data_IF_807943147950
#
_entry.id   IF_807943147950
#
_cell.length_a   1.000
_cell.length_b   1.000
_cell.length_c   1.000
_cell.angle_alpha   90.00
_cell.angle_beta   90.00
_cell.angle_gamma   90.00
#
_symmetry.space_group_name_H-M   'P 1'
#
loop_
_entity.id
_entity.type
_entity.pdbx_description
1 polymer ?
#
# COMPACT_ATOMS: atom_id res chain seq x y z
N UNK A 1 -43.55 3.24 4.35
CA UNK A 1 -43.40 2.34 4.69
C UNK A 1 -42.56 1.17 4.31
N UNK A 2 -41.12 1.68 4.00
CA UNK A 2 -40.30 1.09 2.98
C UNK A 2 -39.02 0.90 3.86
N UNK A 3 -38.74 1.98 5.20
CA UNK A 3 -37.41 1.89 5.93
C UNK A 3 -36.91 0.85 6.59
N UNK A 4 -37.92 -0.43 6.69
CA UNK A 4 -37.49 -1.81 7.13
C UNK A 4 -37.30 -2.98 6.03
N UNK A 5 -37.05 -2.91 5.16
CA UNK A 5 -36.16 -3.94 4.62
C UNK A 5 -35.33 -4.20 4.39
N UNK A 6 -33.75 -3.25 4.00
CA UNK A 6 -32.72 -2.92 3.65
C UNK A 6 -31.69 -3.45 4.91
N UNK A 7 -32.70 -3.33 6.21
CA UNK A 7 -31.50 -2.94 7.63
C UNK A 7 -30.94 -4.63 8.10
N UNK A 8 -31.52 -5.67 6.96
CA UNK A 8 -31.06 -6.76 7.67
C UNK A 8 -30.15 -7.32 6.01
N UNK A 9 -29.57 -7.16 5.33
CA UNK A 9 -28.71 -7.17 4.54
C UNK A 9 -27.41 -6.41 4.64
N UNK A 10 -27.37 -5.49 4.89
CA UNK A 10 -26.08 -4.91 5.57
C UNK A 10 -25.44 -5.29 6.26
N UNK A 11 -24.40 -6.53 5.53
CA UNK A 11 -23.31 -6.71 6.67
C UNK A 11 -22.69 -5.64 6.90
N UNK A 12 -22.62 -5.58 8.28
CA UNK A 12 -21.81 -4.14 8.91
C UNK A 12 -20.71 -4.40 8.63
N UNK A 13 -20.04 -3.91 7.32
CA UNK A 13 -18.53 -3.73 7.08
C UNK A 13 -17.93 -2.76 8.66
N UNK A 14 -18.01 -3.46 9.58
CA UNK A 14 -17.49 -2.33 10.87
C UNK A 14 -16.22 -2.47 10.49
N UNK A 15 -15.71 -0.98 10.77
CA UNK A 15 -14.17 -0.89 11.12
C UNK A 15 -13.52 -1.14 12.20
N UNK A 16 -12.58 -2.18 11.66
CA UNK A 16 -12.34 -2.84 12.94
C UNK A 16 -10.90 -2.21 13.83
N UNK A 17 -9.96 -1.39 13.07
CA UNK A 17 -9.17 -0.82 13.31
C UNK A 17 -9.21 0.68 14.32
N UNK A 18 -8.63 0.88 15.53
CA UNK A 18 -8.85 2.59 16.10
C UNK A 18 -7.17 3.02 16.28
N UNK A 19 -7.19 4.49 16.47
CA UNK A 19 -5.87 4.57 16.71
C UNK A 19 -5.57 4.17 17.48
N UNK A 20 -5.38 3.52 18.83
CA UNK A 20 -4.67 2.41 19.31
C UNK A 20 -3.78 1.47 18.76
N UNK A 21 -4.45 0.93 17.64
CA UNK A 21 -3.72 -0.40 16.77
C UNK A 21 -2.88 0.27 15.76
N UNK A 22 -2.55 2.29 16.03
CA UNK A 22 -1.80 2.68 14.87
C UNK A 22 -0.16 2.64 15.60
N UNK A 23 0.54 2.33 15.27
CA UNK A 23 2.04 2.23 15.49
C UNK A 23 2.81 3.46 15.38
N UNK A 24 3.11 4.93 16.38
CA UNK A 24 3.73 5.55 15.79
C UNK A 24 4.71 6.45 17.12
N UNK A 25 5.68 5.81 17.09
CA UNK A 25 6.88 6.13 17.96
C UNK A 25 7.69 7.15 17.07
N UNK A 26 7.72 7.82 15.84
CA UNK A 26 8.53 8.63 15.08
C UNK A 26 7.54 9.65 15.22
N UNK A 27 8.16 10.95 15.00
CA UNK A 27 7.66 12.29 15.06
C UNK A 27 6.94 12.36 14.14
N UNK A 28 7.20 11.94 12.71
CA UNK A 28 6.37 12.32 11.90
C UNK A 28 5.25 11.57 11.76
N UNK A 29 4.91 10.36 12.13
CA UNK A 29 3.91 9.80 12.86
C UNK A 29 2.77 10.38 13.54
N UNK A 30 3.43 10.25 14.70
CA UNK A 30 2.80 11.47 15.64
C UNK A 30 2.01 12.63 15.07
N UNK A 31 2.70 12.86 14.28
CA UNK A 31 2.08 14.62 13.51
C UNK A 31 1.06 14.02 12.58
N UNK A 32 0.83 12.74 11.96
CA UNK A 32 0.05 12.65 11.05
C UNK A 32 -1.22 12.02 11.90
N UNK A 33 -0.92 11.50 12.96
CA UNK A 33 -1.86 10.64 13.75
C UNK A 33 -2.75 11.37 14.58
N UNK A 34 -2.01 12.54 15.08
CA UNK A 34 -2.47 13.71 15.94
C UNK A 34 -3.54 14.49 14.55
N UNK A 35 -3.22 15.18 13.21
CA UNK A 35 -3.78 15.60 12.05
C UNK A 35 -5.22 14.64 11.96
N UNK A 36 -4.81 13.56 11.99
CA UNK A 36 -6.09 11.92 11.73
C UNK A 36 -7.08 12.08 12.74
N UNK A 37 -6.67 12.58 14.12
CA UNK A 37 -7.38 12.71 15.28
C UNK A 37 -8.20 13.85 15.04
N UNK A 38 -7.57 14.93 14.67
CA UNK A 38 -8.48 15.93 14.66
C UNK A 38 -9.61 16.05 13.09
N UNK A 39 -9.27 15.34 12.12
CA UNK A 39 -10.06 15.26 10.62
C UNK A 39 -10.73 14.14 11.62
N UNK A 40 -10.76 13.38 12.48
CA UNK A 40 -12.22 12.58 12.78
C UNK A 40 -13.03 13.10 13.25
N UNK A 41 -12.95 13.98 14.05
CA UNK A 41 -14.15 14.85 14.49
C UNK A 41 -14.82 16.29 13.10
N UNK A 42 -14.26 16.39 12.26
CA UNK A 42 -14.77 16.75 11.05
C UNK A 42 -15.93 16.57 9.88
N UNK A 43 -17.01 16.86 9.96
CA UNK A 43 -17.62 15.89 8.71
C UNK A 43 -17.32 15.99 7.66
N UNK A 44 -15.82 17.09 6.90
CA UNK A 44 -15.28 17.34 5.73
C UNK A 44 -14.46 15.83 5.44
N UNK A 45 -14.73 15.67 3.92
CA UNK A 45 -13.81 14.55 3.32
C UNK A 45 -12.41 14.48 3.60
N UNK A 46 -11.82 13.41 3.71
CA UNK A 46 -10.30 13.28 4.35
C UNK A 46 -9.81 12.15 2.53
N UNK A 47 -8.65 13.07 2.32
CA UNK A 47 -7.78 12.72 1.59
C UNK A 47 -6.36 11.61 2.29
N UNK A 48 -6.40 10.35 2.25
CA UNK A 48 -4.80 10.35 2.95
C UNK A 48 -4.02 9.42 1.74
N UNK A 49 -2.63 10.60 1.96
CA UNK A 49 -1.98 10.04 0.52
C UNK A 49 -0.61 9.30 0.90
N UNK A 50 0.10 8.49 0.34
CA UNK A 50 1.40 7.78 0.79
C UNK A 50 1.74 6.94 -0.46
N UNK A 51 2.56 5.88 -0.16
CA UNK A 51 3.17 4.78 -1.08
C UNK A 51 2.80 3.40 -1.01
N UNK A 52 2.01 2.50 -1.40
CA UNK A 52 1.68 1.37 -1.56
C UNK A 52 2.16 0.86 0.04
N UNK A 53 1.19 0.54 1.14
CA UNK A 53 1.73 -0.42 2.01
C UNK A 53 2.33 0.49 2.91
N UNK A 54 1.88 1.66 3.90
CA UNK A 54 1.82 2.63 4.75
C UNK A 54 1.20 2.60 5.18
N UNK A 55 0.25 1.58 5.46
CA UNK A 55 -0.94 1.69 6.51
C UNK A 55 -2.29 2.72 5.94
N UNK A 56 -2.37 3.28 4.81
CA UNK A 56 -3.72 4.32 4.71
C UNK A 56 -5.28 3.97 5.30
N UNK A 57 -5.07 2.24 5.14
CA UNK A 57 -6.76 1.65 5.34
C UNK A 57 -6.21 1.98 6.76
N UNK A 58 -5.86 1.55 7.51
CA UNK A 58 -5.86 1.83 8.85
C UNK A 58 -6.03 2.92 9.71
N UNK A 59 -5.65 4.06 8.70
CA UNK A 59 -6.19 5.18 9.34
C UNK A 59 -7.02 5.53 8.77
N UNK A 60 -7.65 5.23 7.73
CA UNK A 60 -9.33 5.21 7.29
C UNK A 60 -10.46 5.00 8.43
N UNK A 61 -9.61 3.99 8.94
CA UNK A 61 -10.64 2.85 9.88
C UNK A 61 -10.72 3.55 11.11
N UNK A 62 -9.49 3.69 11.28
CA UNK A 62 -9.36 4.59 12.70
C UNK A 62 -10.24 5.93 12.97
N UNK A 63 -10.29 6.64 11.59
CA UNK A 63 -10.77 8.15 11.38
C UNK A 63 -12.51 7.96 11.21
N UNK A 64 -12.87 6.57 10.95
CA UNK A 64 -14.61 6.37 11.10
C UNK A 64 -14.68 6.56 12.54
N UNK A 65 -13.99 5.20 12.57
CA UNK A 65 -14.64 4.95 14.43
C UNK A 65 -14.52 5.65 15.32
N UNK A 66 -13.34 7.20 15.51
CA UNK A 66 -13.37 8.08 16.16
C UNK A 66 -14.53 9.26 15.62
N UNK A 67 -14.94 9.54 14.64
CA UNK A 67 -15.90 10.01 14.07
C UNK A 67 -16.93 10.14 14.86
N UNK A 68 -18.23 11.23 14.56
CA UNK A 68 -19.25 11.40 15.20
C UNK A 68 -20.31 9.87 14.16
N UNK A 69 -20.02 9.74 13.14
CA UNK A 69 -20.46 8.30 12.56
C UNK A 69 -19.65 7.12 12.42
N UNK A 70 -19.23 6.55 13.84
CA UNK A 70 -18.68 5.66 14.52
C UNK A 70 -19.40 4.51 14.62
N UNK A 71 -20.77 4.74 14.95
CA UNK A 71 -22.08 3.78 15.22
C UNK A 71 -22.61 3.75 13.21
N UNK A 72 -22.59 4.44 12.06
CA UNK A 72 -22.78 3.92 10.90
C UNK A 72 -22.13 3.51 10.10
N UNK A 73 -22.68 2.43 8.88
CA UNK A 73 -21.55 1.75 7.98
C UNK A 73 -20.78 2.45 7.67
N UNK A 74 -19.24 1.42 7.65
CA UNK A 74 -18.17 1.96 7.15
C UNK A 74 -17.98 1.05 5.59
N UNK A 75 -18.00 1.36 4.37
CA UNK A 75 -18.18 0.49 3.71
C UNK A 75 -16.90 1.04 2.40
N UNK A 76 -16.20 -0.10 2.53
CA UNK A 76 -15.03 -0.02 1.27
C UNK A 76 -15.35 -0.47 -0.25
N UNK A 77 -14.54 0.59 -1.02
CA UNK A 77 -14.42 0.45 -2.61
C UNK A 77 -13.25 0.46 -2.87
N UNK A 78 -12.64 -0.57 -3.35
CA UNK A 78 -11.32 -0.99 -4.03
C UNK A 78 -11.81 0.22 -5.69
N UNK A 79 -11.00 1.34 -5.61
CA UNK A 79 -11.36 1.90 -7.17
C UNK A 79 -10.78 1.13 -8.06
N UNK A 80 -9.63 0.32 -8.09
CA UNK A 80 -9.11 -0.26 -9.43
C UNK A 80 -9.70 -1.68 -9.64
N UNK A 81 -10.84 -1.76 -8.98
CA UNK A 81 -11.81 -2.76 -9.46
C UNK A 81 -13.03 -3.19 -10.00
N UNK A 82 -13.32 -1.70 -10.84
CA UNK A 82 -14.08 -1.19 -11.46
C UNK A 82 -13.87 -0.88 -12.99
N UNK A 83 -14.83 -1.37 -13.64
CA UNK A 83 -14.70 -1.59 -15.03
C UNK A 83 -15.75 -0.47 -15.90
N UNK A 84 -16.02 0.36 -17.01
CA UNK A 84 -17.06 0.94 -17.18
C UNK A 84 -17.84 0.60 -16.99
N UNK A 85 -18.75 -0.85 -17.11
CA UNK A 85 -19.54 -1.24 -17.11
C UNK A 85 -20.28 -1.55 -15.69
N UNK A 86 -19.62 -1.59 -14.81
CA UNK A 86 -19.93 -2.38 -13.86
C UNK A 86 -20.16 -0.79 -12.20
N UNK A 87 -19.40 -0.01 -12.48
CA UNK A 87 -18.97 1.50 -11.86
C UNK A 87 -20.80 2.00 -11.59
N UNK A 88 -21.20 2.21 -12.56
CA UNK A 88 -22.66 2.91 -12.37
C UNK A 88 -23.65 1.99 -11.41
N UNK A 89 -23.87 0.90 -11.88
CA UNK A 89 -24.54 -0.25 -11.14
C UNK A 89 -23.96 -0.14 -9.39
N UNK A 90 -22.38 -0.32 -9.59
CA UNK A 90 -21.69 -0.77 -8.26
C UNK A 90 -22.41 0.07 -7.00
N UNK A 91 -22.49 2.22 -7.18
CA UNK A 91 -22.00 2.70 -6.89
C UNK A 91 -23.75 3.48 -6.57
N UNK A 92 -24.54 3.24 -7.60
CA UNK A 92 -25.83 3.44 -7.16
C UNK A 92 -26.56 2.14 -7.23
N UNK A 93 -26.54 1.04 -7.63
CA UNK A 93 -27.26 0.02 -7.24
C UNK A 93 -27.97 -0.83 -8.27
N UNK A 94 -28.80 -1.88 -8.50
CA UNK A 94 -29.76 -1.91 -9.55
C UNK A 94 -30.97 -2.33 -8.98
N UNK A 95 -32.22 -2.57 -9.71
CA UNK A 95 -33.45 -2.32 -8.78
C UNK A 95 -33.89 -3.98 -8.07
N UNK A 96 -32.79 -4.53 -8.36
CA UNK A 96 -32.62 -5.92 -7.10
C UNK A 96 -31.74 -5.58 -5.77
N UNK A 97 -30.46 -5.04 -6.22
CA UNK A 97 -29.70 -4.72 -4.93
C UNK A 97 -29.18 -3.16 -5.01
N UNK A 98 -28.54 -2.82 -3.65
CA UNK A 98 -28.92 -1.29 -3.00
C UNK A 98 -27.44 -1.06 -3.73
N UNK A 99 -26.88 0.01 -4.04
CA UNK A 99 -25.75 0.49 -4.34
C UNK A 99 -24.81 0.89 -3.27
N UNK A 100 -23.61 0.65 -2.96
CA UNK A 100 -22.51 1.24 -2.31
C UNK A 100 -23.28 2.38 -1.50
N UNK A 101 -23.61 3.42 -2.57
CA UNK A 101 -23.72 4.67 -1.82
C UNK A 101 -24.60 4.98 -1.03
N UNK A 102 -25.65 4.04 -1.62
CA UNK A 102 -26.96 4.53 -0.57
C UNK A 102 -27.12 2.82 0.60
N UNK A 103 -25.81 1.95 1.00
CA UNK A 103 -25.64 0.86 2.10
C UNK A 103 -24.59 2.20 3.00
N UNK A 104 -24.11 3.31 2.46
CA UNK A 104 -23.10 3.62 2.99
C UNK A 104 -23.63 4.93 3.52
N UNK A 105 -25.63 5.30 3.39
CA UNK A 105 -25.92 6.75 4.02
C UNK A 105 -25.81 6.50 5.86
N UNK A 106 -25.33 7.79 6.67
CA UNK A 106 -25.65 7.97 7.91
C UNK A 106 -24.18 7.79 8.42
N UNK A 107 -23.55 7.19 7.23
CA UNK A 107 -22.07 5.92 7.80
C UNK A 107 -20.85 6.72 6.95
N UNK A 108 -20.36 6.21 6.64
CA UNK A 108 -18.45 6.27 5.83
C UNK A 108 -18.56 5.96 4.43
N UNK A 109 -18.25 6.04 3.52
CA UNK A 109 -17.91 5.23 1.76
C UNK A 109 -16.51 6.09 2.13
N UNK A 110 -15.66 4.67 2.02
CA UNK A 110 -14.09 4.33 2.01
C UNK A 110 -13.48 4.00 0.62
N UNK A 111 -12.89 4.90 0.13
CA UNK A 111 -12.22 4.81 -1.85
C UNK A 111 -11.34 4.79 -1.47
N UNK A 112 -10.97 3.23 -1.77
CA UNK A 112 -9.39 2.97 -1.81
C UNK A 112 -8.53 3.10 -3.12
N UNK A 113 -7.64 3.68 -3.22
CA UNK A 113 -7.17 4.09 -4.52
C UNK A 113 -7.46 4.92 -5.73
N UNK A 114 -7.91 6.06 -5.56
CA UNK A 114 -8.79 6.57 -6.51
C UNK A 114 -7.70 7.10 -7.85
N UNK A 115 -6.47 7.09 -7.27
CA UNK A 115 -6.03 7.00 -8.25
C UNK A 115 -6.73 5.91 -9.50
N UNK A 116 -7.01 5.00 -9.56
CA UNK A 116 -7.27 3.89 -10.41
C UNK A 116 -8.67 4.18 -10.67
N UNK A 117 -9.31 4.97 -10.47
CA UNK A 117 -10.78 5.01 -10.98
C UNK A 117 -11.18 5.81 -12.32
N UNK A 118 -11.81 5.08 -12.86
CA UNK A 118 -12.37 5.29 -14.33
C UNK A 118 -13.04 6.73 -14.86
N UNK A 119 -12.71 7.08 -15.88
CA UNK A 119 -13.17 8.54 -15.68
C UNK A 119 -14.61 8.71 -15.80
N UNK A 120 -15.63 7.57 -15.93
CA UNK A 120 -16.71 7.19 -15.37
C UNK A 120 -17.31 7.36 -14.27
N UNK A 121 -16.48 6.38 -13.20
CA UNK A 121 -16.51 6.72 -12.06
C UNK A 121 -16.53 7.99 -11.17
N UNK A 122 -15.30 8.84 -11.83
CA UNK A 122 -14.78 9.69 -11.38
C UNK A 122 -16.11 11.02 -11.50
N UNK A 123 -16.68 10.92 -12.69
CA UNK A 123 -17.87 11.44 -13.17
C UNK A 123 -19.09 11.68 -12.49
N UNK A 124 -19.75 9.94 -12.24
CA UNK A 124 -20.37 9.89 -11.18
C UNK A 124 -20.29 10.30 -9.30
N UNK A 125 -19.32 9.56 -9.26
CA UNK A 125 -18.37 10.77 -7.71
C UNK A 125 -18.79 12.01 -7.54
N UNK A 126 -18.18 12.98 -8.75
CA UNK A 126 -18.23 14.41 -8.97
C UNK A 126 -20.03 14.80 -8.11
N UNK A 127 -20.81 14.40 -9.29
CA UNK A 127 -22.33 14.83 -9.15
C UNK A 127 -22.26 14.04 -7.98
N UNK A 128 -22.11 13.01 -7.35
CA UNK A 128 -23.00 12.89 -5.84
C UNK A 128 -22.46 13.86 -4.64
N UNK A 129 -21.22 14.06 -4.85
CA UNK A 129 -20.36 15.00 -4.22
C UNK A 129 -20.74 16.61 -4.28
N UNK A 130 -21.69 16.91 -5.65
CA UNK A 130 -22.62 17.97 -6.11
C UNK A 130 -23.43 18.44 -4.83
N UNK A 131 -24.77 17.14 -5.25
CA UNK A 131 -25.73 17.39 -4.61
C UNK A 131 -26.24 16.65 -3.67
N UNK A 132 -25.19 15.73 -3.58
CA UNK A 132 -25.65 14.23 -2.51
C UNK A 132 -27.01 13.39 -2.82
N UNK A 133 -27.04 13.53 -3.93
CA UNK A 133 -28.01 12.63 -4.83
C UNK A 133 -27.56 11.84 -5.29
N UNK A 134 -28.33 10.23 -5.21
CA UNK A 134 -28.49 9.13 -5.95
C UNK A 134 -29.42 8.80 -6.79
N UNK A 135 -29.82 8.08 -8.44
CA UNK A 135 -30.65 8.15 -8.69
C UNK A 135 -30.31 6.63 -8.90
N UNK A 136 -31.15 5.68 -8.75
CA UNK A 136 -30.49 4.25 -8.66
C UNK A 136 -30.86 3.87 -9.89
N UNK A 137 -30.80 2.39 -10.48
CA UNK A 137 -30.95 2.55 -11.69
C UNK A 137 -32.54 1.58 -12.10
N UNK A 138 -33.18 2.67 -12.84
CA UNK A 138 -34.42 1.64 -12.36
C UNK A 138 -35.69 2.28 -11.24
N UNK A 139 -35.17 3.41 -10.84
CA UNK A 139 -36.38 4.59 -9.93
C UNK A 139 -36.25 5.68 -10.45
N UNK A 140 -37.14 5.83 -10.88
CA UNK A 140 -37.17 7.48 -11.54
C UNK A 140 -37.19 8.48 -10.33
N UNK A 141 -37.28 8.44 -9.14
CA UNK A 141 -37.08 9.22 -8.13
C UNK A 141 -35.63 9.20 -7.42
N UNK A 142 -34.92 10.46 -7.90
CA UNK A 142 -33.37 10.52 -6.96
C UNK A 142 -33.78 10.50 -5.07
N UNK A 143 -33.07 10.11 -4.57
CA UNK A 143 -32.92 9.76 -3.26
C UNK A 143 -31.48 10.37 -2.63
N UNK A 144 -32.05 11.82 -1.54
CA UNK A 144 -30.82 12.07 -0.78
C UNK A 144 -30.33 10.85 0.24
N UNK A 145 -29.03 11.01 0.07
CA UNK A 145 -28.24 10.18 0.81
C UNK A 145 -26.73 10.98 1.88
N UNK A 146 -26.89 10.74 3.46
CA UNK A 146 -25.74 11.43 3.38
C UNK A 146 -24.39 10.82 4.24
N UNK A 147 -23.63 10.93 3.16
CA UNK A 147 -22.37 9.84 3.68
C UNK A 147 -21.30 10.89 3.44
N UNK A 148 -20.73 10.62 4.27
CA UNK A 148 -19.01 10.96 4.62
C UNK A 148 -18.08 10.34 3.76
N UNK A 149 -16.66 11.19 3.35
CA UNK A 149 -15.86 10.16 1.78
C UNK A 149 -14.59 10.15 2.81
N UNK A 150 -14.11 9.12 3.16
CA UNK A 150 -12.38 8.73 2.92
C UNK A 150 -12.01 8.41 1.71
N UNK A 151 -11.06 9.10 1.90
CA UNK A 151 -10.43 8.50 0.04
C UNK A 151 -8.72 8.45 0.00
N UNK A 152 -8.24 7.18 -0.02
CA UNK A 152 -6.58 7.23 -0.48
C UNK A 152 -6.27 6.69 -1.81
N UNK A 153 -4.88 7.81 -2.04
CA UNK A 153 -4.30 7.77 -3.12
C UNK A 153 -2.65 7.24 -2.99
N UNK A 154 -2.05 6.92 -3.81
CA UNK A 154 -0.85 6.71 -4.06
C UNK A 154 0.12 8.30 -4.40
N UNK A 155 1.79 8.31 -4.52
CA UNK A 155 2.35 9.26 -4.71
C UNK A 155 2.03 10.23 -6.22
N UNK A 156 1.60 9.03 -7.20
CA UNK A 156 1.32 9.51 -8.78
C UNK A 156 -0.16 10.30 -8.52
N UNK A 157 -1.05 10.77 -7.61
CA UNK A 157 -2.11 11.35 -7.94
C UNK A 157 -2.52 12.65 -8.48
N UNK A 158 -1.23 13.52 -8.24
CA UNK A 158 -1.11 14.84 -8.55
C UNK A 158 -0.97 14.58 -10.21
N UNK A 159 0.05 14.08 -10.76
CA UNK A 159 0.76 13.68 -11.68
C UNK A 159 -0.75 13.00 -12.53
N UNK A 160 -0.86 12.24 -12.14
CA UNK A 160 -2.67 12.06 -13.10
C UNK A 160 -3.41 13.47 -13.06
N UNK A 161 -3.59 14.28 -12.57
CA UNK A 161 -4.45 15.28 -12.10
C UNK A 161 -3.90 15.94 -13.52
N UNK A 162 -2.56 16.54 -13.15
CA UNK A 162 -1.72 17.34 -14.14
C UNK A 162 -1.60 16.65 -15.93
N UNK A 163 -2.23 15.50 -15.55
CA UNK A 163 -2.14 15.08 -17.00
C UNK A 163 -3.42 14.92 -17.56
N UNK A 164 -4.39 15.58 -16.64
CA UNK A 164 -5.78 15.29 -16.90
C UNK A 164 -6.04 14.12 -16.69
N UNK A 165 -6.04 12.61 -16.53
CA UNK A 165 -6.31 11.40 -16.44
C UNK A 165 -6.87 11.15 -14.83
N UNK A 166 -6.81 12.42 -14.14
CA UNK A 166 -8.11 12.60 -13.05
C UNK A 166 -8.30 13.98 -12.73
N UNK A 167 -9.66 13.90 -12.76
CA UNK A 167 -10.44 15.43 -13.13
C UNK A 167 -9.87 16.39 -11.64
N UNK A 168 -9.65 17.36 -12.02
CA UNK A 168 -8.85 18.64 -11.36
C UNK A 168 -10.22 18.95 -10.32
N UNK A 169 -11.64 19.14 -10.62
CA UNK A 169 -12.67 19.21 -9.67
C UNK A 169 -13.09 18.18 -8.57
N UNK A 170 -13.16 16.83 -9.29
CA UNK A 170 -12.94 15.61 -8.43
C UNK A 170 -12.19 15.92 -7.17
N UNK A 171 -10.66 15.92 -7.32
CA UNK A 171 -9.64 16.10 -6.32
C UNK A 171 -9.70 17.42 -5.49
N UNK A 172 -10.07 18.51 -5.82
CA UNK A 172 -10.48 19.74 -4.91
C UNK A 172 -11.38 19.17 -3.73
N UNK A 173 -12.88 18.20 -4.17
CA UNK A 173 -13.99 18.14 -3.43
C UNK A 173 -13.28 16.67 -2.86
N UNK A 174 -12.46 15.81 -3.16
CA UNK A 174 -11.87 14.80 -2.08
C UNK A 174 -10.79 15.70 -1.65
N UNK A 175 -9.93 16.30 -1.94
CA UNK A 175 -8.82 17.12 -0.78
C UNK A 175 -9.33 18.12 -0.27
N UNK A 176 -10.18 18.00 0.94
CA UNK A 176 -10.41 18.82 2.01
C UNK A 176 -9.53 18.72 2.99
N UNK A 177 -9.16 17.34 3.63
CA UNK A 177 -8.46 17.43 4.62
C UNK A 177 -7.57 16.60 4.49
N UNK A 178 -5.92 17.50 4.62
CA UNK A 178 -5.09 16.13 3.52
C UNK A 178 -4.37 15.54 4.81
N UNK A 179 -4.15 14.04 4.58
CA UNK A 179 -2.73 13.51 5.60
C UNK A 179 -2.18 12.77 4.65
N UNK A 180 -0.95 13.23 4.79
CA UNK A 180 0.62 12.47 4.23
C UNK A 180 0.95 11.44 5.23
N UNK A 181 0.97 10.23 4.54
CA UNK A 181 1.58 8.98 5.76
C UNK A 181 2.95 9.11 4.75
N UNK A 182 3.92 8.94 5.95
CA UNK A 182 5.10 9.16 5.77
C UNK A 182 5.74 7.62 5.01
N UNK A 183 6.36 6.94 4.56
CA UNK A 183 7.08 5.71 3.92
C UNK A 183 7.72 5.14 5.30
N UNK A 184 7.93 3.77 5.15
CA UNK A 184 8.89 3.05 6.65
C UNK A 184 10.20 3.74 7.06
N UNK A 185 10.75 4.27 5.57
CA UNK A 185 12.31 4.97 5.42
C UNK A 185 12.51 6.52 6.23
N UNK A 186 11.17 7.01 6.20
CA UNK A 186 10.98 8.32 7.08
C UNK A 186 10.54 8.33 8.48
N UNK A 187 10.60 7.12 9.03
CA UNK A 187 9.96 6.72 9.91
C UNK A 187 10.73 5.44 10.79
N UNK A 188 11.87 5.44 10.81
CA UNK A 188 12.52 4.12 11.16
C UNK A 188 12.88 4.36 12.96
N UNK A 189 12.45 5.13 13.58
CA UNK A 189 11.89 4.86 14.91
C UNK A 189 10.53 3.69 15.47
N UNK A 190 9.96 3.87 14.42
CA UNK A 190 8.70 2.71 14.46
C UNK A 190 9.41 1.55 14.13
N UNK A 191 10.17 1.02 13.53
CA UNK A 191 10.28 -0.20 13.19
C UNK A 191 10.88 -1.59 13.63
N UNK A 192 11.43 -0.94 15.43
CA UNK A 192 11.73 -2.10 15.93
C UNK A 192 10.00 -2.32 17.43
N UNK A 193 9.01 -1.42 17.19
CA UNK A 193 7.78 -1.56 17.68
C UNK A 193 6.65 -2.28 16.42
N UNK A 194 7.34 -1.94 15.00
CA UNK A 194 6.21 -2.56 14.29
C UNK A 194 6.73 -4.04 14.08
N UNK A 195 8.05 -4.72 14.00
CA UNK A 195 8.83 -5.48 13.66
C UNK A 195 8.17 -6.70 14.62
N UNK A 196 8.42 -6.08 16.37
CA UNK A 196 7.76 -6.80 17.22
C UNK A 196 6.48 -7.44 17.21
N UNK A 197 5.46 -6.35 16.70
CA UNK A 197 3.86 -6.39 16.76
C UNK A 197 4.18 -7.35 15.79
N UNK A 198 4.34 -7.45 14.40
CA UNK A 198 4.37 -8.19 13.35
C UNK A 198 4.66 -10.00 13.60
N UNK A 199 5.87 -9.90 14.52
CA UNK A 199 6.50 -11.38 14.98
C UNK A 199 5.40 -11.88 16.19
N UNK A 200 4.59 -10.90 16.90
CA UNK A 200 3.89 -11.47 18.12
C UNK A 200 2.53 -12.03 16.97
N UNK A 201 1.85 -11.58 16.05
CA UNK A 201 0.52 -11.73 15.38
C UNK A 201 0.81 -12.78 14.60
N UNK A 202 2.12 -12.92 13.91
CA UNK A 202 2.47 -13.95 13.13
C UNK A 202 2.86 -15.29 13.76
N UNK A 203 3.33 -15.32 14.85
CA UNK A 203 4.40 -16.56 15.73
C UNK A 203 2.44 -17.02 16.40
N UNK A 204 1.56 -16.06 16.77
CA UNK A 204 0.32 -16.89 17.57
C UNK A 204 -0.62 -17.64 16.47
N UNK A 205 -0.37 -16.88 14.99
CA UNK A 205 -1.44 -17.49 13.85
C UNK A 205 -0.29 -18.88 13.29
N UNK A 206 1.06 -19.24 13.13
CA UNK A 206 1.72 -20.23 13.51
C UNK A 206 1.78 -21.07 14.23
N UNK A 207 1.82 -20.90 15.60
CA UNK A 207 1.86 -21.39 16.56
C UNK A 207 3.59 -21.71 17.60
N UNK A 208 3.94 -20.70 17.29
CA UNK A 208 5.38 -20.49 17.28
C UNK A 208 5.84 -20.00 18.51
N UNK A 209 6.80 -19.98 19.25
CA UNK A 209 7.26 -19.41 20.31
C UNK A 209 8.10 -18.42 20.28
N UNK A 210 8.31 -17.36 19.00
CA UNK A 210 9.14 -16.69 18.61
C UNK A 210 8.45 -15.10 19.21
N UNK A 211 9.69 -14.31 19.54
CA UNK A 211 9.10 -12.95 21.06
C UNK A 211 9.20 -11.45 20.44
N UNK A 212 10.32 -11.49 19.41
CA UNK A 212 11.03 -10.56 19.28
C UNK A 212 11.85 -10.64 17.45
N UNK A 213 12.37 -9.75 16.89
CA UNK A 213 13.32 -9.62 16.36
C UNK A 213 14.90 -9.59 17.07
N UNK A 214 15.91 -9.77 16.55
CA UNK A 214 17.61 -9.98 17.50
C UNK A 214 17.77 -8.37 16.88
N UNK A 215 18.92 -7.55 17.61
CA UNK A 215 19.27 -6.50 17.50
C UNK A 215 19.94 -6.55 15.58
N UNK A 216 20.40 -7.24 15.67
CA UNK A 216 21.39 -7.31 14.31
C UNK A 216 20.29 -7.04 13.02
N UNK A 217 19.06 -8.36 12.99
CA UNK A 217 18.49 -8.05 12.48
C UNK A 217 17.64 -6.57 12.43
N UNK A 218 17.52 -5.76 13.40
CA UNK A 218 17.06 -4.46 13.28
C UNK A 218 17.56 -3.63 12.50
N UNK A 219 19.10 -3.70 12.64
CA UNK A 219 20.21 -2.94 12.08
C UNK A 219 20.07 -3.61 10.59
N UNK A 220 20.17 -4.18 10.16
CA UNK A 220 20.32 -4.89 8.03
C UNK A 220 18.64 -3.94 8.20
N UNK A 221 17.37 -4.20 8.79
CA UNK A 221 16.55 -3.65 8.45
C UNK A 221 16.73 -2.02 8.46
N UNK A 222 16.92 -1.80 9.41
CA UNK A 222 17.16 0.33 9.16
C UNK A 222 18.38 0.63 8.05
N UNK A 223 18.63 -0.15 7.66
CA UNK A 223 19.59 0.00 6.77
C UNK A 223 19.01 -0.15 5.02
N UNK A 224 17.76 -0.52 4.93
CA UNK A 224 16.75 -0.94 4.48
C UNK A 224 15.70 -0.01 3.66
N UNK A 225 15.25 0.43 2.46
CA UNK A 225 14.98 1.52 1.60
C UNK A 225 13.13 1.18 1.75
N UNK A 226 12.77 0.21 2.44
CA UNK A 226 11.23 -0.51 2.20
C UNK A 226 10.41 -0.05 1.54
N UNK A 227 10.71 -0.30 0.16
CA UNK A 227 9.68 0.01 -0.99
C UNK A 227 8.18 -0.56 -1.50
N UNK A 228 8.13 -1.56 -0.63
CA UNK A 228 7.12 -2.23 -0.44
C UNK A 228 6.16 -1.64 1.08
N UNK A 229 7.03 -1.09 2.47
CA UNK A 229 6.60 -0.29 3.65
C UNK A 229 6.24 -1.70 4.44
N UNK A 230 5.52 -1.36 4.84
CA UNK A 230 4.53 -2.21 6.34
C UNK A 230 4.46 -3.80 5.18
N UNK A 231 3.87 -3.51 4.32
CA UNK A 231 3.59 -5.01 3.46
C UNK A 231 4.52 -5.60 3.37
N UNK A 232 5.47 -5.12 2.68
CA UNK A 232 7.05 -5.90 2.36
C UNK A 232 7.98 -6.59 4.12
N UNK A 233 7.64 -5.59 5.23
CA UNK A 233 8.27 -5.66 6.53
C UNK A 233 7.20 -6.99 7.02
N UNK A 234 5.94 -7.13 7.24
CA UNK A 234 4.97 -7.91 7.16
C UNK A 234 5.55 -9.19 6.66
N UNK A 235 5.72 -9.15 5.51
CA UNK A 235 6.18 -10.18 4.14
C UNK A 235 7.29 -11.21 4.95
N UNK A 236 8.68 -10.27 5.09
CA UNK A 236 9.30 -10.83 5.28
C UNK A 236 9.76 -11.07 6.67
N UNK A 237 8.91 -10.34 7.72
CA UNK A 237 8.63 -11.59 9.20
C UNK A 237 8.21 -12.68 8.81
N UNK A 238 6.83 -12.71 8.05
CA UNK A 238 6.55 -14.30 7.97
C UNK A 238 6.56 -15.08 7.38
N UNK A 239 7.99 -14.91 6.14
CA UNK A 239 8.80 -15.36 5.60
C UNK A 239 10.12 -16.35 6.66
N UNK A 240 9.85 -15.27 7.17
CA UNK A 240 11.41 -15.66 8.19
C UNK A 240 11.03 -16.48 9.45
N UNK A 241 10.03 -16.34 10.09
CA UNK A 241 8.90 -17.29 11.12
C UNK A 241 8.77 -18.73 10.13
N UNK A 242 8.00 -18.69 9.30
CA UNK A 242 8.21 -20.47 8.89
C UNK A 242 8.96 -21.25 8.76
N UNK A 243 10.52 -20.81 8.67
CA UNK A 243 11.86 -21.01 9.08
C UNK A 243 12.18 -20.90 10.37
N UNK A 244 11.49 -20.52 11.27
CA UNK A 244 12.50 -20.13 12.55
C UNK A 244 12.37 -21.05 13.51
N UNK A 245 13.08 -21.33 14.22
CA UNK A 245 13.12 -22.48 15.48
C UNK A 245 12.00 -22.02 16.57
N UNK A 246 11.19 -22.44 17.09
CA UNK A 246 10.32 -21.90 18.34
C UNK A 246 11.33 -21.77 19.47
N UNK A 247 10.77 -20.58 20.15
CA UNK A 247 11.75 -20.85 21.66
C UNK A 247 13.19 -19.25 21.18
N UNK A 248 13.12 -19.42 20.01
CA UNK A 248 14.35 -18.26 20.01
C UNK A 248 13.77 -16.73 19.04
N UNK A 249 14.35 -15.59 19.50
CA UNK A 249 14.27 -14.58 18.52
C UNK A 249 14.25 -14.79 17.37
N UNK A 250 13.69 -13.99 16.45
CA UNK A 250 13.81 -13.94 14.72
C UNK A 250 15.22 -13.03 14.62
N UNK A 251 16.23 -14.50 13.86
CA UNK A 251 17.81 -13.42 13.77
C UNK A 251 18.09 -13.78 12.34
N UNK A 252 18.75 -12.74 11.88
CA UNK A 252 19.06 -12.24 10.14
C UNK A 252 20.01 -13.61 9.76
N UNK A 253 20.31 -13.99 10.39
CA UNK A 253 21.12 -15.00 10.24
C UNK A 253 20.59 -16.53 9.70
N UNK A 254 19.45 -16.46 9.55
CA UNK A 254 18.37 -17.73 9.38
C UNK A 254 18.40 -17.33 7.87
N UNK A 255 17.31 -17.43 7.58
CA UNK A 255 16.80 -17.61 5.67
C UNK A 255 16.54 -16.39 5.73
N UNK A 256 16.90 -15.01 6.29
CA UNK A 256 17.59 -14.11 5.44
C UNK A 256 18.11 -13.88 4.72
N UNK A 257 18.80 -14.76 4.53
CA UNK A 257 20.07 -14.55 3.12
C UNK A 257 19.90 -13.54 2.12
N UNK A 258 20.35 -12.89 1.53
CA UNK A 258 20.38 -12.10 0.12
C UNK A 258 19.85 -12.50 -1.03
N UNK A 259 19.59 -14.03 -0.72
CA UNK A 259 19.01 -14.37 -1.87
C UNK A 259 17.26 -14.67 -1.88
N UNK A 260 17.26 -14.52 -0.20
CA UNK A 260 15.26 -14.41 -0.17
C UNK A 260 14.51 -13.12 -0.08
N UNK A 261 15.22 -12.03 0.38
CA UNK A 261 14.94 -10.68 0.01
C UNK A 261 13.97 -10.13 -1.39
N UNK A 262 14.47 -11.46 -2.32
CA UNK A 262 15.22 -10.76 -3.85
C UNK A 262 15.63 -9.77 -4.10
N UNK A 263 15.90 -9.24 -3.41
CA UNK A 263 16.94 -7.97 -3.60
C UNK A 263 17.65 -7.65 -2.89
N UNK A 264 19.04 -7.23 -3.26
CA UNK A 264 20.41 -7.34 -2.40
C UNK A 264 20.22 -6.48 -1.28
N UNK A 265 20.10 -6.31 -0.39
CA UNK A 265 20.83 -5.80 0.83
C UNK A 265 21.53 -4.83 0.88
N UNK A 266 22.68 -5.06 -0.08
CA UNK A 266 23.72 -3.91 -0.43
C UNK A 266 23.37 -2.76 -1.42
N UNK A 267 21.94 -2.70 -1.90
CA UNK A 267 21.59 -1.82 -2.06
C UNK A 267 20.94 -0.11 -1.42
N UNK A 268 20.98 -0.70 0.21
CA UNK A 268 20.69 0.23 1.25
C UNK A 268 21.97 1.06 1.74
N UNK A 269 23.22 1.24 0.68
CA UNK A 269 23.79 1.90 0.79
C UNK A 269 24.15 2.78 0.20
N UNK A 270 23.51 4.57 0.27
CA UNK A 270 23.32 5.38 -0.41
C UNK A 270 23.85 5.61 -1.50
N UNK A 271 23.37 6.52 -2.71
CA UNK A 271 23.11 7.01 -3.41
C UNK A 271 24.02 5.87 -4.65
N UNK A 272 23.47 5.79 -5.58
CA UNK A 272 23.41 5.59 -7.10
C UNK A 272 22.22 4.89 -7.39
N UNK A 273 21.30 5.46 -8.07
CA UNK A 273 20.87 4.04 -8.79
C UNK A 273 22.00 3.13 -9.36
N UNK A 274 21.86 1.96 -9.35
CA UNK A 274 22.39 0.62 -9.77
C UNK A 274 22.02 0.96 -11.03
N UNK A 275 22.60 1.17 -12.18
CA UNK A 275 22.19 0.94 -13.64
C UNK A 275 22.27 -0.58 -13.56
N UNK A 276 20.68 -1.55 -13.61
CA UNK A 276 20.86 -2.78 -14.07
C UNK A 276 22.31 -2.89 -15.16
N UNK A 277 22.69 -2.63 -15.58
CA UNK A 277 23.97 -2.98 -16.59
C UNK A 277 25.27 -3.17 -15.84
N UNK A 278 25.64 -2.23 -14.37
CA UNK A 278 26.86 -2.81 -13.60
C UNK A 278 26.36 -4.23 -12.87
N UNK A 279 25.20 -4.33 -12.44
CA UNK A 279 24.68 -5.65 -11.77
C UNK A 279 24.60 -6.90 -12.48
N UNK A 280 24.88 -6.81 -13.93
CA UNK A 280 25.03 -7.87 -15.22
C UNK A 280 26.21 -7.94 -15.26
N UNK A 281 26.89 -6.85 -15.01
CA UNK A 281 28.21 -6.65 -15.64
C UNK A 281 29.29 -7.51 -14.42
N UNK A 282 29.08 -7.06 -13.25
CA UNK A 282 29.32 -8.28 -11.74
C UNK A 282 29.13 -9.40 -12.04
N UNK A 283 27.87 -10.00 -12.35
CA UNK A 283 27.48 -11.69 -12.01
C UNK A 283 28.22 -11.78 -13.60
N UNK A 284 28.60 -10.78 -15.14
CA UNK A 284 29.27 -11.69 -15.65
C UNK A 284 30.60 -12.18 -15.40
N UNK A 285 31.66 -10.96 -14.55
CA UNK A 285 33.05 -11.50 -14.43
C UNK A 285 33.14 -12.37 -13.25
N UNK A 286 32.01 -12.51 -12.44
CA UNK A 286 31.97 -13.52 -11.15
C UNK A 286 31.87 -15.17 -11.89
N UNK A 287 30.94 -14.98 -13.06
CA UNK A 287 30.65 -16.06 -13.53
C UNK A 287 31.60 -16.45 -14.08
N UNK A 288 32.44 -15.37 -14.82
CA UNK A 288 34.08 -15.85 -15.76
C UNK A 288 35.06 -16.59 -15.04
N UNK A 289 35.29 -15.62 -13.64
CA UNK A 289 36.19 -16.24 -12.55
C UNK A 289 35.97 -17.54 -11.97
N UNK A 290 34.23 -17.88 -11.98
CA UNK A 290 34.08 -19.48 -11.37
C UNK A 290 34.41 -20.26 -12.89
N UNK A 291 34.39 -20.25 -13.80
CA UNK A 291 34.70 -20.96 -15.26
C UNK A 291 36.20 -20.63 -15.30
N UNK A 292 37.05 -20.59 -15.29
CA UNK A 292 38.46 -19.85 -15.37
C UNK A 292 38.21 -19.07 -16.59
N UNK A 293 37.61 -18.27 -16.76
CA UNK A 293 37.57 -17.57 -17.86
C UNK A 293 36.82 -18.35 -18.96
N UNK A 294 36.23 -19.41 -19.45
CA UNK A 294 35.57 -20.07 -20.20
C UNK A 294 34.64 -19.30 -20.53
N UNK A 295 34.32 -18.58 -21.56
CA UNK A 295 33.28 -17.28 -22.25
C UNK A 295 32.17 -18.51 -22.89
N UNK A 296 32.54 -20.01 -23.02
CA UNK A 296 31.62 -20.51 -23.94
C UNK A 296 30.72 -21.51 -22.42
N UNK A 297 30.95 -21.63 -21.12
CA UNK A 297 30.38 -22.37 -20.24
C UNK A 297 29.81 -21.30 -19.29
N UNK A 298 30.92 -19.91 -19.15
CA UNK A 298 29.82 -18.46 -18.59
C UNK A 298 28.65 -18.24 -19.24
N UNK A 299 28.52 -18.41 -20.60
CA UNK A 299 27.50 -17.80 -21.80
C UNK A 299 26.20 -19.13 -21.54
N UNK A 300 26.43 -20.26 -21.12
CA UNK A 300 25.50 -21.13 -21.39
C UNK A 300 25.16 -20.94 -19.93
N UNK A 301 25.83 -21.27 -18.74
CA UNK A 301 25.35 -20.68 -17.15
C UNK A 301 24.63 -19.40 -17.27
N UNK A 302 24.52 -18.36 -17.85
CA UNK A 302 23.82 -17.12 -17.35
C UNK A 302 22.87 -17.58 -18.77
N UNK A 303 22.28 -18.00 -19.45
CA UNK A 303 21.59 -18.33 -20.15
C UNK A 303 21.58 -17.56 -21.61
N UNK A 304 22.55 -16.92 -21.82
CA UNK A 304 22.80 -15.62 -22.60
C UNK A 304 24.03 -16.40 -23.79
N UNK A 305 23.55 -15.36 -25.21
CA UNK A 305 24.74 -16.16 -26.55
C UNK A 305 25.99 -15.46 -25.45
N UNK A 306 27.04 -16.44 -26.69
CA UNK A 306 28.40 -16.18 -26.54
C UNK A 306 28.58 -14.57 -27.06
N UNK A 307 28.15 -14.52 -28.12
CA UNK A 307 28.25 -12.98 -29.01
C UNK A 307 28.20 -11.72 -28.12
N UNK A 308 26.62 -12.31 -27.08
CA UNK A 308 26.33 -11.93 -26.05
C UNK A 308 27.84 -11.00 -24.61
N UNK A 309 28.02 -12.34 -24.24
CA UNK A 309 29.69 -12.29 -23.73
C UNK A 309 30.39 -11.78 -24.22
N UNK A 310 30.73 -11.69 -25.19
CA UNK A 310 32.29 -10.77 -25.68
C UNK A 310 31.80 -9.65 -25.92
N UNK A 311 30.83 -9.09 -26.40
CA UNK A 311 29.95 -7.61 -26.83
C UNK A 311 30.56 -6.78 -25.48
N UNK A 312 29.85 -7.32 -24.08
CA UNK A 312 29.89 -7.20 -22.80
C UNK A 312 31.15 -6.98 -22.15
N UNK A 313 32.28 -7.62 -22.77
CA UNK A 313 33.80 -8.14 -22.10
C UNK A 313 34.13 -6.56 -22.71
N UNK A 314 33.76 -6.44 -24.42
CA UNK A 314 34.56 -5.21 -24.42
C UNK A 314 34.15 -3.76 -24.19
N UNK A 315 33.06 -3.46 -23.82
CA UNK A 315 32.45 -2.47 -22.98
C UNK A 315 33.17 -2.56 -22.13
N UNK A 316 33.34 -3.38 -21.06
CA UNK A 316 33.95 -3.57 -19.72
C UNK A 316 35.44 -2.98 -19.89
N UNK A 317 36.54 -3.65 -20.78
CA UNK A 317 37.61 -3.09 -21.34
C UNK A 317 37.98 -1.67 -21.79
N UNK A 318 37.20 -1.38 -22.53
CA UNK A 318 36.85 -0.12 -22.57
C UNK A 318 36.95 1.39 -21.42
N UNK A 319 35.89 0.95 -20.75
CA UNK A 319 35.94 1.63 -19.92
C UNK A 319 37.01 1.77 -18.43
N UNK A 320 37.46 0.92 -18.41
CA UNK A 320 39.03 0.98 -17.44
C UNK A 320 40.13 1.66 -18.52
N UNK A 321 40.12 1.67 -19.85
CA UNK A 321 41.14 2.18 -20.53
C UNK A 321 40.79 3.93 -20.69
N UNK A 322 39.76 4.29 -20.15
CA UNK A 322 39.44 5.87 -19.71
C UNK A 322 39.12 6.38 -18.63
N UNK A 323 39.78 5.31 -17.92
CA UNK A 323 40.26 6.55 -16.66
C UNK A 323 41.43 6.29 -16.10
#
# INVERSE_FOLDING_TARGET
MSKRRYSAAAQRHNAVYNFQDIIAESSAMRRVKAAARAAACSPANVLITGESGTGKELFAQAIHNASPRFSGPFIPINCGGFTRDNAGSLLFGTPEKAGKLELADGGTLFLDDISEMSPEMQSFLLRFLDDGLITPANREESIHVDVRIIATAGSELINRVNSGSFRMDLYYRLNVLRLDLPPLRERLDDLEKLSNYFVSILSARYGKNVYSVTPETLELFRGYAWPGNLRELRNIIERSLVNARSGSPLSASGPLGDSELGVPLTAARGERALDLRSAEEERLVETLIRFNGNKAKAARHLGISRGTVYKRLRELESRDTAS
#
